data_IF_836054662831
#
_entry.id   IF_836054662831
#
_cell.length_a   1.000
_cell.length_b   1.000
_cell.length_c   1.000
_cell.angle_alpha   90.00
_cell.angle_beta   90.00
_cell.angle_gamma   90.00
#
_symmetry.space_group_name_H-M   'P 1'
#
loop_
_entity.id
_entity.type
_entity.pdbx_description
1 polymer ?
#
# COMPACT_ATOMS: atom_id res chain seq x y z
N UNK A 1 -22.26 37.64 10.24
CA UNK A 1 -22.62 36.88 10.67
C UNK A 1 -23.41 36.06 9.46
N UNK A 2 -22.97 34.93 8.83
CA UNK A 2 -23.64 34.22 7.44
C UNK A 2 -24.16 32.54 7.97
N UNK A 3 -25.20 33.08 8.40
CA UNK A 3 -25.80 31.50 8.70
C UNK A 3 -25.76 30.34 7.53
N UNK A 4 -24.89 29.64 7.88
CA UNK A 4 -24.67 28.21 7.39
C UNK A 4 -26.38 27.25 6.76
N UNK A 5 -26.27 27.23 5.39
CA UNK A 5 -27.65 26.47 5.32
C UNK A 5 -27.14 25.25 5.13
N UNK A 6 -28.03 24.16 5.91
CA UNK A 6 -27.95 22.99 5.95
C UNK A 6 -29.19 22.45 4.70
N UNK A 7 -28.42 21.82 4.05
CA UNK A 7 -29.19 20.82 3.00
C UNK A 7 -30.04 19.74 3.41
N UNK A 8 -31.58 20.77 3.45
CA UNK A 8 -32.57 19.38 4.32
C UNK A 8 -33.02 18.54 3.10
N UNK A 9 -32.60 17.02 3.03
CA UNK A 9 -32.99 15.91 1.99
C UNK A 9 -34.70 15.58 2.51
N UNK A 10 -35.24 16.32 1.84
CA UNK A 10 -36.69 16.07 1.17
C UNK A 10 -37.14 14.81 1.80
N UNK A 11 -37.71 14.09 2.31
CA UNK A 11 -37.90 12.57 2.35
C UNK A 11 -39.31 12.59 1.88
N UNK A 12 -39.09 12.17 0.23
CA UNK A 12 -40.39 11.76 -0.21
C UNK A 12 -41.10 10.69 -0.58
N UNK A 13 -41.72 10.00 -0.47
CA UNK A 13 -42.01 8.78 0.01
C UNK A 13 -43.00 7.88 -1.14
N UNK A 14 -42.61 8.77 -2.03
CA UNK A 14 -43.02 8.10 -3.59
C UNK A 14 -42.88 8.52 -5.04
N UNK A 15 -41.28 7.89 -5.16
CA UNK A 15 -41.03 7.03 -6.66
C UNK A 15 -40.24 5.86 -6.26
N UNK A 16 -41.01 5.04 -7.14
CA UNK A 16 -40.72 3.52 -7.63
C UNK A 16 -40.07 3.29 -8.43
N UNK A 17 -38.59 3.68 -8.69
CA UNK A 17 -38.07 3.57 -10.34
C UNK A 17 -37.28 4.55 -10.44
N UNK A 18 -35.84 5.01 -9.80
CA UNK A 18 -34.80 4.67 -10.34
C UNK A 18 -33.72 4.90 -9.40
N UNK A 19 -32.83 3.86 -8.82
CA UNK A 19 -31.74 4.25 -7.97
C UNK A 19 -31.11 4.26 -8.80
N UNK A 20 -30.17 5.90 -9.08
CA UNK A 20 -28.84 5.80 -9.40
C UNK A 20 -28.17 4.43 -9.72
N UNK A 21 -27.24 4.12 -10.57
CA UNK A 21 -26.51 2.87 -10.56
C UNK A 21 -24.97 3.34 -9.39
N UNK A 22 -25.04 2.39 -8.72
CA UNK A 22 -24.24 2.68 -7.06
C UNK A 22 -22.85 2.22 -7.88
N UNK A 23 -22.64 3.48 -7.40
CA UNK A 23 -21.12 4.09 -8.16
C UNK A 23 -19.94 3.35 -7.02
N UNK A 24 -20.35 2.70 -6.37
CA UNK A 24 -19.59 1.84 -4.84
C UNK A 24 -18.96 0.82 -5.80
N UNK A 25 -17.86 0.89 -5.79
CA UNK A 25 -17.53 -0.62 -6.89
C UNK A 25 -17.00 -1.81 -5.73
N UNK A 26 -18.07 -2.55 -6.58
CA UNK A 26 -18.67 -3.78 -6.01
C UNK A 26 -17.23 -3.96 -5.27
N UNK A 27 -17.30 -4.91 -3.70
CA UNK A 27 -16.56 -5.74 -2.88
C UNK A 27 -16.06 -6.20 -3.61
N UNK A 28 -15.00 -6.19 -2.98
CA UNK A 28 -13.65 -7.08 -4.01
C UNK A 28 -14.42 -8.74 -3.84
N UNK A 29 -14.36 -10.08 -4.49
CA UNK A 29 -14.35 -11.00 -3.96
C UNK A 29 -13.83 -11.32 -3.25
N UNK A 30 -14.60 -12.38 -2.25
CA UNK A 30 -13.81 -13.09 -1.20
C UNK A 30 -12.38 -14.09 -1.77
N UNK A 31 -11.13 -13.71 -1.50
CA UNK A 31 -10.46 -14.03 -1.78
C UNK A 31 -9.44 -15.03 -1.05
N UNK A 32 -10.04 -15.07 0.29
CA UNK A 32 -9.35 -16.64 0.86
C UNK A 32 -8.20 -16.45 1.41
N UNK A 33 -7.48 -17.45 2.20
CA UNK A 33 -5.68 -17.14 2.73
C UNK A 33 -5.74 -15.82 3.15
N UNK A 34 -4.82 -15.36 3.35
CA UNK A 34 -3.81 -14.52 4.07
C UNK A 34 -5.30 -12.76 3.37
N UNK A 35 -5.55 -13.08 2.47
CA UNK A 35 -6.25 -11.93 2.05
C UNK A 35 -8.57 -12.51 2.76
N UNK A 36 -8.11 -13.28 3.19
CA UNK A 36 -9.57 -13.15 4.20
C UNK A 36 -10.41 -12.37 4.80
N UNK A 37 -10.73 -11.88 4.74
CA UNK A 37 -11.86 -10.11 5.06
C UNK A 37 -12.01 -10.70 6.65
N UNK A 38 -12.26 -11.79 6.95
CA UNK A 38 -12.39 -11.90 8.53
C UNK A 38 -11.50 -12.61 9.18
N UNK A 39 -9.78 -12.42 8.52
CA UNK A 39 -8.67 -12.46 8.93
C UNK A 39 -7.95 -11.48 9.31
N UNK A 40 -7.20 -10.78 9.83
CA UNK A 40 -6.48 -9.70 10.29
C UNK A 40 -4.75 -9.89 9.71
N UNK A 41 -4.44 -9.00 9.15
CA UNK A 41 -3.04 -9.01 8.76
C UNK A 41 -2.04 -7.79 9.37
N UNK A 42 -1.09 -7.60 10.07
CA UNK A 42 -0.72 -6.82 11.14
C UNK A 42 0.75 -6.75 10.51
N UNK A 43 1.13 -5.49 10.56
CA UNK A 43 2.37 -4.70 9.94
C UNK A 43 3.19 -4.45 11.57
N UNK A 44 4.27 -5.40 11.36
CA UNK A 44 5.37 -5.25 12.72
C UNK A 44 6.39 -4.34 12.29
N UNK A 45 6.62 -3.51 12.42
CA UNK A 45 7.33 -2.65 12.35
C UNK A 45 9.26 -2.62 12.24
N UNK A 46 8.85 -3.81 13.39
CA UNK A 46 10.68 -4.20 13.82
C UNK A 46 11.31 -3.13 14.89
N UNK A 47 12.27 -3.24 15.04
CA UNK A 47 13.05 -2.58 16.32
C UNK A 47 14.19 -2.53 15.86
N UNK A 48 15.24 -1.43 16.10
CA UNK A 48 16.23 -0.64 15.32
C UNK A 48 17.18 -1.24 14.52
N UNK A 49 17.54 -2.69 15.06
CA UNK A 49 18.14 -3.83 14.13
C UNK A 49 17.32 -5.03 13.45
N UNK A 50 16.06 -5.00 13.67
CA UNK A 50 14.85 -6.10 13.46
C UNK A 50 14.88 -5.72 12.35
N UNK A 51 14.26 -6.83 11.54
CA UNK A 51 13.54 -6.93 10.31
C UNK A 51 12.16 -6.81 10.93
N UNK A 52 11.23 -5.94 9.85
CA UNK A 52 9.60 -6.15 10.09
C UNK A 52 9.33 -7.22 9.43
N UNK A 53 8.04 -7.46 10.04
CA UNK A 53 6.99 -8.94 9.76
C UNK A 53 5.70 -8.40 9.79
N UNK A 54 5.47 -10.14 9.37
CA UNK A 54 3.57 -10.01 9.44
C UNK A 54 3.61 -11.06 9.99
N UNK A 55 2.32 -10.58 10.90
CA UNK A 55 1.56 -11.43 11.99
C UNK A 55 -0.26 -11.52 11.22
N UNK A 56 -0.32 -12.81 10.93
CA UNK A 56 -1.71 -12.86 10.56
C UNK A 56 -2.84 -13.72 11.60
N UNK A 57 -3.71 -12.78 11.36
CA UNK A 57 -4.91 -13.28 12.96
C UNK A 57 -5.48 -14.54 11.73
N UNK A 58 -5.88 -15.79 11.79
CA UNK A 58 -7.00 -16.24 11.62
C UNK A 58 -8.40 -15.85 11.73
N UNK A 59 -9.44 -16.30 10.39
CA UNK A 59 -10.83 -16.15 11.54
C UNK A 59 -11.43 -16.67 12.35
N UNK A 60 -10.54 -17.81 12.77
CA UNK A 60 -10.91 -18.27 13.97
C UNK A 60 -10.15 -17.87 14.91
N UNK A 61 -9.13 -16.53 14.81
CA UNK A 61 -8.46 -16.17 16.12
C UNK A 61 -7.39 -17.12 16.72
N UNK A 62 -6.70 -17.62 15.50
CA UNK A 62 -5.68 -18.64 15.46
C UNK A 62 -4.17 -17.44 15.21
N UNK A 63 -2.77 -17.20 16.31
CA UNK A 63 -2.25 -16.02 15.30
C UNK A 63 -0.57 -16.51 14.49
N UNK A 64 -0.36 -16.32 13.21
CA UNK A 64 0.58 -17.08 12.85
C UNK A 64 1.48 -15.74 12.57
N UNK A 65 2.82 -15.97 13.27
CA UNK A 65 4.02 -14.67 13.29
C UNK A 65 4.59 -15.21 12.02
N UNK A 66 5.30 -13.99 11.28
CA UNK A 66 6.46 -13.87 10.24
C UNK A 66 6.19 -14.63 9.24
N UNK A 67 4.59 -14.73 8.67
CA UNK A 67 4.23 -15.26 7.68
C UNK A 67 4.28 -15.33 6.31
N UNK A 68 5.08 -13.79 5.91
CA UNK A 68 6.08 -13.15 4.92
C UNK A 68 7.08 -13.86 4.85
N UNK A 69 8.09 -14.19 5.24
CA UNK A 69 9.39 -14.52 5.43
C UNK A 69 8.52 -16.51 5.83
N UNK A 70 7.97 -16.81 6.65
CA UNK A 70 7.89 -18.48 6.35
C UNK A 70 6.93 -18.63 4.79
N UNK A 71 6.72 -17.79 3.88
CA UNK A 71 6.27 -18.25 2.56
C UNK A 71 7.61 -17.95 1.84
N UNK A 72 8.41 -16.81 2.02
CA UNK A 72 9.53 -16.68 0.84
C UNK A 72 10.73 -16.74 1.04
N UNK A 73 11.05 -17.37 2.33
CA UNK A 73 12.43 -17.77 2.89
C UNK A 73 13.65 -16.55 3.58
N UNK A 74 13.06 -14.87 2.96
CA UNK A 74 13.73 -13.85 3.70
C UNK A 74 12.42 -12.47 4.34
N UNK A 75 12.78 -12.04 4.92
CA UNK A 75 12.48 -11.01 5.19
C UNK A 75 12.19 -9.75 3.67
N UNK A 76 10.76 -9.09 4.34
CA UNK A 76 10.73 -8.17 3.20
C UNK A 76 11.40 -6.44 3.11
N UNK A 77 11.76 -6.45 4.70
CA UNK A 77 12.65 -5.07 4.78
C UNK A 77 12.68 -4.77 6.49
N UNK A 78 13.36 -3.83 6.39
CA UNK A 78 13.52 -3.17 7.72
C UNK A 78 12.88 -1.90 7.75
N UNK A 79 12.01 -1.02 8.70
CA UNK A 79 11.11 -0.46 9.48
C UNK A 79 9.96 -0.49 8.64
N UNK A 80 9.03 -1.56 7.93
CA UNK A 80 8.06 -1.13 7.90
C UNK A 80 6.96 -0.31 8.21
N UNK A 81 6.36 0.47 7.20
CA UNK A 81 5.80 1.59 6.98
C UNK A 81 4.42 1.57 7.02
N UNK A 82 4.04 0.89 5.78
CA UNK A 82 2.10 0.93 5.15
C UNK A 82 1.92 -0.72 4.84
N UNK A 83 0.81 -1.16 4.69
CA UNK A 83 0.56 -2.42 3.55
C UNK A 83 -0.74 -1.46 3.10
N UNK A 84 -0.72 -2.69 1.82
CA UNK A 84 -2.30 -1.69 1.06
C UNK A 84 -2.47 -2.93 0.10
N UNK A 85 -3.79 -2.95 0.09
CA UNK A 85 -4.33 -4.37 -0.75
C UNK A 85 -5.08 -3.97 -2.03
N UNK A 86 -4.69 -4.40 -2.84
CA UNK A 86 -5.34 -3.80 -4.35
C UNK A 86 -5.48 -5.12 -5.07
N UNK A 87 -6.78 -5.55 -5.94
CA UNK A 87 -6.64 -6.60 -7.08
C UNK A 87 -5.65 -7.46 -6.45
N UNK A 88 -5.90 -8.02 -5.94
CA UNK A 88 -5.67 -9.51 -5.51
C UNK A 88 -4.13 -9.46 -5.05
N UNK A 89 -3.45 -8.29 -5.04
CA UNK A 89 -1.82 -7.83 -4.56
C UNK A 89 -2.19 -7.09 -3.34
N UNK A 90 -0.80 -7.72 -2.44
CA UNK A 90 -0.43 -6.60 -1.38
C UNK A 90 1.07 -5.88 -1.51
N UNK A 91 0.66 -4.67 -1.73
CA UNK A 91 1.61 -3.85 -1.26
C UNK A 91 2.02 -3.38 -0.09
N UNK A 92 3.46 -4.26 0.13
CA UNK A 92 4.27 -3.82 1.42
C UNK A 92 4.99 -2.54 1.34
N UNK A 93 5.37 -1.94 2.24
CA UNK A 93 6.26 -0.53 2.54
C UNK A 93 6.97 -0.82 3.38
N UNK A 94 8.66 -0.56 3.28
CA UNK A 94 9.70 -0.34 4.30
C UNK A 94 10.75 0.61 4.08
N UNK A 95 11.13 0.92 5.04
CA UNK A 95 12.54 2.39 4.65
C UNK A 95 13.51 1.10 3.97
N UNK A 96 13.38 -0.10 4.37
CA UNK A 96 14.54 -1.24 4.03
C UNK A 96 15.89 -0.55 4.25
N UNK A 97 15.94 0.19 5.43
CA UNK A 97 17.49 0.63 6.04
C UNK A 97 17.11 0.00 7.68
N UNK A 98 18.32 -0.19 8.33
CA UNK A 98 18.58 -0.30 9.58
C UNK A 98 18.99 1.14 9.92
N UNK A 99 19.51 1.03 11.64
CA UNK A 99 20.04 2.14 12.42
C UNK A 99 21.41 2.71 12.00
N UNK A 100 22.08 1.64 10.96
CA UNK A 100 23.83 1.86 10.44
C UNK A 100 23.41 2.17 9.33
N UNK A 101 22.42 2.03 8.43
CA UNK A 101 21.71 2.68 7.25
C UNK A 101 22.69 1.38 6.14
N UNK A 102 22.25 0.19 6.50
CA UNK A 102 22.51 -0.67 5.89
C UNK A 102 20.90 -1.55 5.51
N UNK A 103 20.72 -1.60 4.23
CA UNK A 103 19.42 -2.27 3.78
C UNK A 103 19.62 -3.69 3.90
N UNK A 104 18.75 -4.04 4.45
CA UNK A 104 18.29 -5.69 4.62
C UNK A 104 16.98 -6.16 4.07
N UNK A 105 16.80 -7.51 4.08
CA UNK A 105 15.57 -7.95 3.44
C UNK A 105 15.40 -7.33 1.91
N UNK A 106 14.08 -7.90 1.37
CA UNK A 106 13.99 -7.75 0.13
C UNK A 106 14.27 -6.34 -0.68
N UNK A 107 13.28 -5.74 -0.81
CA UNK A 107 13.25 -3.99 -0.51
C UNK A 107 12.40 -2.99 -0.04
N UNK A 108 11.98 -1.78 -0.37
CA UNK A 108 11.34 -0.58 -0.09
C UNK A 108 10.03 -1.28 -0.44
N UNK A 109 9.74 -1.50 -1.08
CA UNK A 109 8.57 -1.86 -1.84
C UNK A 109 8.46 -3.30 -2.32
N UNK A 110 7.58 -3.98 -1.75
CA UNK A 110 7.38 -5.27 -1.92
C UNK A 110 5.98 -5.25 -2.83
N UNK A 111 6.24 -6.16 -3.64
CA UNK A 111 3.83 -6.67 -4.26
C UNK A 111 4.40 -8.15 -4.04
N UNK A 112 3.06 -8.63 -3.25
CA UNK A 112 3.12 -9.89 -3.06
C UNK A 112 1.09 -10.21 -3.37
N UNK A 113 1.47 -11.58 -3.89
CA UNK A 113 0.15 -11.82 -4.02
C UNK A 113 -0.40 -12.31 -2.89
N UNK A 114 -2.17 -11.67 -2.52
CA UNK A 114 -2.79 -11.19 -1.58
C UNK A 114 -3.18 -12.67 -0.78
N UNK A 115 -3.81 -13.84 -1.43
CA UNK A 115 -3.89 -14.58 -0.40
C UNK A 115 -2.77 -15.58 -0.39
N UNK A 116 -1.86 -15.66 -0.48
CA UNK A 116 -0.78 -16.75 -0.61
C UNK A 116 0.88 -16.23 0.16
N UNK A 117 0.67 -14.80 0.05
CA UNK A 117 1.66 -13.78 0.47
C UNK A 117 3.07 -13.80 -0.31
N UNK A 118 2.58 -14.94 -1.79
CA UNK A 118 3.97 -15.16 -2.51
C UNK A 118 4.73 -13.79 -3.22
N UNK A 119 5.37 -13.71 -2.92
CA UNK A 119 6.79 -12.55 -3.46
C UNK A 119 6.63 -12.47 -5.06
N UNK A 120 6.02 -11.33 -5.82
CA UNK A 120 5.84 -11.40 -6.83
C UNK A 120 7.14 -10.25 -7.63
N UNK A 121 6.75 -8.74 -7.04
CA UNK A 121 7.86 -8.15 -7.03
C UNK A 121 8.75 -7.35 -5.78
N UNK A 122 10.09 -6.35 -6.50
CA UNK A 122 9.94 -6.02 -5.36
C UNK A 122 10.93 -5.23 -5.98
N UNK A 123 10.94 -3.68 -5.52
CA UNK A 123 12.23 -2.82 -5.70
C UNK A 123 12.44 -1.80 -4.82
N UNK A 124 13.74 -1.45 -4.67
CA UNK A 124 14.97 -1.62 -4.38
C UNK A 124 14.27 0.37 -4.05
N UNK A 125 15.39 1.02 -3.23
CA UNK A 125 14.82 2.71 -2.88
C UNK A 125 15.63 3.11 -4.29
N UNK A 126 16.74 2.99 -4.21
CA UNK A 126 17.13 3.34 -5.43
C UNK A 126 16.70 3.42 -7.06
N UNK A 127 15.96 1.66 -7.17
CA UNK A 127 14.92 1.87 -8.27
C UNK A 127 13.61 2.71 -8.24
N UNK A 128 13.50 3.24 -7.16
CA UNK A 128 11.99 3.93 -7.08
C UNK A 128 12.05 5.71 -7.40
N UNK A 129 11.60 6.04 -8.44
CA UNK A 129 11.59 7.57 -8.87
C UNK A 129 10.04 8.69 -8.79
N UNK A 130 10.11 9.44 -8.98
CA UNK A 130 9.30 10.51 -8.87
C UNK A 130 9.48 11.71 -10.09
N UNK A 131 8.20 12.00 -10.37
CA UNK A 131 8.11 12.56 -11.74
C UNK A 131 8.70 14.16 -11.12
N UNK A 132 9.64 14.81 -12.19
CA UNK A 132 9.38 16.09 -11.85
C UNK A 132 8.72 17.08 -11.76
N UNK A 133 8.57 18.03 -10.62
CA UNK A 133 7.11 18.97 -10.29
C UNK A 133 6.91 19.54 -11.91
N UNK A 134 5.24 19.28 -12.44
CA UNK A 134 5.18 20.12 -13.59
C UNK A 134 5.90 21.92 -13.36
N UNK A 135 5.63 22.58 -14.78
CA UNK A 135 6.64 23.66 -14.98
C UNK A 135 8.20 23.37 -15.21
N UNK A 136 8.35 22.55 -14.58
CA UNK A 136 9.93 22.67 -14.33
C UNK A 136 10.86 21.98 -16.23
N UNK A 137 12.02 22.79 -16.21
CA UNK A 137 12.88 22.62 -17.70
C UNK A 137 12.43 21.00 -18.30
N UNK A 138 12.41 19.98 -17.45
CA UNK A 138 12.23 18.61 -18.19
C UNK A 138 11.11 17.88 -17.33
N UNK A 139 10.12 17.96 -17.91
CA UNK A 139 8.78 17.73 -17.23
C UNK A 139 8.44 16.00 -17.41
N UNK A 140 9.46 15.52 -18.29
CA UNK A 140 9.78 13.91 -18.64
C UNK A 140 10.14 13.58 -17.66
N UNK A 141 11.53 14.15 -17.11
CA UNK A 141 12.31 13.38 -16.55
C UNK A 141 11.81 13.03 -14.50
N UNK A 142 12.60 11.97 -14.36
CA UNK A 142 11.93 11.09 -13.37
C UNK A 142 13.12 11.59 -12.49
N UNK A 143 13.25 11.73 -11.22
CA UNK A 143 14.11 12.60 -10.01
C UNK A 143 14.15 10.91 -8.95
N UNK A 144 15.01 10.40 -8.99
CA UNK A 144 15.13 9.50 -7.85
C UNK A 144 14.64 9.99 -6.31
N UNK A 145 14.15 8.98 -5.24
CA UNK A 145 14.08 9.00 -4.18
C UNK A 145 14.90 9.58 -3.54
N UNK A 146 14.78 10.57 -2.33
CA UNK A 146 15.66 10.61 -1.23
C UNK A 146 15.42 10.97 -0.13
N UNK A 147 14.40 10.66 0.30
CA UNK A 147 13.56 10.39 1.35
C UNK A 147 12.57 9.33 1.11
N UNK A 148 12.64 8.27 2.42
CA UNK A 148 11.93 7.13 3.17
C UNK A 148 10.78 7.51 2.71
N UNK A 149 9.66 6.57 1.90
CA UNK A 149 8.45 6.37 1.64
C UNK A 149 7.54 6.10 3.34
N UNK A 150 6.60 6.75 3.61
CA UNK A 150 5.83 6.06 4.44
C UNK A 150 4.53 5.32 4.57
N UNK A 151 3.53 6.00 3.73
CA UNK A 151 2.32 5.61 3.40
C UNK A 151 1.97 5.34 1.92
N UNK A 152 1.39 4.09 1.42
CA UNK A 152 1.04 4.02 -0.55
C UNK A 152 -0.62 3.38 -0.58
N UNK A 153 -0.68 4.62 -0.97
CA UNK A 153 -1.91 3.92 -1.90
C UNK A 153 -1.56 3.52 -3.50
N UNK A 154 -2.21 2.53 -3.89
CA UNK A 154 -2.19 1.86 -5.10
C UNK A 154 -3.70 2.54 -6.19
N UNK A 155 -3.47 3.15 -7.44
CA UNK A 155 -4.74 3.02 -8.21
C UNK A 155 -4.82 2.18 -9.49
N UNK A 156 -3.86 2.14 -9.53
CA UNK A 156 -3.62 0.85 -10.78
C UNK A 156 -2.18 0.22 -10.88
N UNK A 157 -1.99 -0.92 -11.83
CA UNK A 157 -0.74 -1.76 -10.94
C UNK A 157 0.86 -0.78 -11.87
N UNK A 158 0.49 0.15 -12.49
CA UNK A 158 1.55 0.85 -12.20
C UNK A 158 1.72 1.98 -11.54
N UNK A 159 0.56 3.07 -11.00
CA UNK A 159 0.70 4.23 -10.58
C UNK A 159 0.31 4.07 -9.14
N UNK A 160 1.48 4.43 -8.16
CA UNK A 160 1.50 4.36 -6.47
C UNK A 160 1.82 5.64 -6.11
N UNK A 161 1.03 6.20 -4.87
CA UNK A 161 1.53 7.36 -4.27
C UNK A 161 1.75 6.91 -2.91
N UNK A 162 2.95 7.72 -2.65
CA UNK A 162 3.62 7.99 -1.60
C UNK A 162 3.42 9.18 -0.88
N UNK A 163 3.29 9.34 0.29
CA UNK A 163 3.84 10.29 1.46
C UNK A 163 5.27 10.22 1.72
N UNK A 164 6.20 10.96 1.79
CA UNK A 164 7.07 11.24 2.42
C UNK A 164 6.96 12.82 3.70
N UNK A 165 7.87 12.66 4.48
CA UNK A 165 7.36 13.52 5.36
C UNK A 165 7.03 15.08 5.55
N UNK A 166 7.57 15.66 3.66
CA UNK A 166 7.80 17.08 3.73
C UNK A 166 6.60 17.06 2.24
N UNK A 167 6.42 16.09 1.58
CA UNK A 167 5.63 16.71 0.16
C UNK A 167 4.69 15.06 0.01
N UNK A 168 3.58 15.29 -0.73
CA UNK A 168 2.73 14.30 -1.74
C UNK A 168 3.60 14.06 -2.72
N UNK A 169 4.50 13.47 -3.40
CA UNK A 169 4.45 12.82 -4.19
C UNK A 169 4.24 11.69 -5.17
N UNK A 170 3.55 12.25 -6.48
CA UNK A 170 3.12 10.99 -7.34
C UNK A 170 4.18 9.75 -7.72
N UNK A 171 4.37 8.64 -7.11
CA UNK A 171 5.26 7.53 -7.15
C UNK A 171 4.62 6.86 -8.47
N UNK A 172 5.17 7.12 -9.82
CA UNK A 172 5.01 6.44 -11.39
C UNK A 172 6.08 5.64 -11.02
N UNK A 173 6.29 4.03 -10.79
CA UNK A 173 7.29 2.98 -11.24
C UNK A 173 7.05 2.55 -12.34
N UNK A 174 7.64 3.44 -13.72
CA UNK A 174 7.43 2.57 -15.31
C UNK A 174 8.23 1.31 -15.25
N UNK A 175 7.66 -0.04 -15.49
CA UNK A 175 8.37 -0.89 -15.70
C UNK A 175 9.55 -0.59 -16.88
N UNK A 176 11.06 -1.00 -16.69
CA UNK A 176 11.57 -1.06 -17.80
C UNK A 176 11.30 -1.99 -18.69
N UNK A 177 11.37 -1.16 -19.93
CA UNK A 177 11.10 -2.75 -21.22
C UNK A 177 12.22 -3.47 -21.47
#
# INVERSE_FOLDING_TARGET
MRTADFLRISDNPEDPGTQPPSTNPEPPAYLGGYADPDGVLILNQGAAIENSSLTYITPEGNIEQNVYQKVNGSAFGHGGQDLYMHNGKLYILSTNKDVYQKHEGDGTLVIADAVTLKREKVFKFDELKYPRPEGSLDENEFLPLVTPLRNIVVIDEKTYFSQTRKHFSDLTVRPEN
#
